data_IF_335542810136
#
_entry.id   IF_335542810136
#
_cell.length_a   1.000
_cell.length_b   1.000
_cell.length_c   1.000
_cell.angle_alpha   90.00
_cell.angle_beta   90.00
_cell.angle_gamma   90.00
#
_symmetry.space_group_name_H-M   'P 1'
#
loop_
_entity.id
_entity.type
_entity.pdbx_description
1 polymer ?
#
# COMPACT_ATOMS: atom_id res chain seq x y z
N UNK A 1 -13.95 -1.08 -2.80
CA UNK A 1 -14.63 0.08 -3.35
C UNK A 1 -15.28 0.80 -1.91
N UNK A 2 -15.97 0.24 -1.14
CA UNK A 2 -16.94 0.29 0.15
C UNK A 2 -16.03 1.26 1.04
N UNK A 3 -14.76 0.56 1.24
CA UNK A 3 -13.73 1.24 1.98
C UNK A 3 -13.75 2.54 1.80
N UNK A 4 -13.16 2.93 0.54
CA UNK A 4 -13.29 4.17 0.06
C UNK A 4 -13.89 5.12 0.12
N UNK A 5 -15.74 5.07 -0.40
CA UNK A 5 -16.60 5.47 0.15
C UNK A 5 -16.70 5.96 1.40
N UNK A 6 -16.38 5.31 2.52
CA UNK A 6 -16.91 4.96 3.58
C UNK A 6 -15.48 6.37 4.27
N UNK A 7 -14.64 6.17 3.84
CA UNK A 7 -13.60 7.52 4.00
C UNK A 7 -13.82 8.68 3.34
N UNK A 8 -14.41 8.59 2.64
CA UNK A 8 -14.48 10.05 1.65
C UNK A 8 -15.84 10.42 2.34
N UNK A 9 -16.55 9.82 3.11
CA UNK A 9 -18.09 10.13 3.82
C UNK A 9 -17.35 10.53 4.97
N UNK A 10 -16.55 9.70 5.89
CA UNK A 10 -15.80 10.42 6.97
C UNK A 10 -14.85 11.69 7.08
N UNK A 11 -14.63 11.92 5.65
CA UNK A 11 -13.69 13.32 5.42
C UNK A 11 -14.25 13.88 5.20
N UNK A 12 -15.83 14.06 4.62
CA UNK A 12 -16.25 15.46 4.04
C UNK A 12 -17.01 15.74 5.49
N UNK A 13 -17.87 14.54 6.02
CA UNK A 13 -18.26 14.31 7.97
C UNK A 13 -17.34 15.80 8.65
N UNK A 14 -16.20 15.44 8.56
CA UNK A 14 -15.20 16.52 9.39
C UNK A 14 -14.91 17.50 8.53
N UNK A 15 -14.84 17.79 7.66
CA UNK A 15 -15.41 18.77 6.45
C UNK A 15 -16.34 19.80 6.70
N UNK A 16 -17.43 19.23 6.83
CA UNK A 16 -18.88 20.00 7.11
C UNK A 16 -18.81 21.18 7.92
N UNK A 17 -17.83 21.37 9.06
CA UNK A 17 -17.79 22.47 9.94
C UNK A 17 -17.20 23.79 9.73
N UNK A 18 -16.05 23.37 8.78
CA UNK A 18 -15.07 24.39 8.24
C UNK A 18 -15.68 24.74 6.93
N UNK A 19 -16.47 23.75 5.99
CA UNK A 19 -17.52 24.43 4.85
C UNK A 19 -18.63 25.73 5.85
N UNK A 20 -18.91 24.96 6.80
CA UNK A 20 -20.17 25.95 7.29
C UNK A 20 -19.45 27.46 7.63
N UNK A 21 -18.38 27.31 8.46
CA UNK A 21 -17.63 28.76 8.78
C UNK A 21 -16.68 29.26 7.81
N UNK A 22 -16.75 28.94 6.72
CA UNK A 22 -16.22 29.44 5.53
C UNK A 22 -17.26 30.05 4.28
N UNK A 23 -18.45 29.55 4.44
CA UNK A 23 -19.54 30.12 4.42
C UNK A 23 -20.05 31.43 5.22
N UNK A 24 -19.99 31.28 6.52
CA UNK A 24 -20.44 32.50 7.31
C UNK A 24 -19.43 33.19 6.82
N UNK A 25 -17.98 33.07 6.73
CA UNK A 25 -17.30 34.00 7.15
C UNK A 25 -17.04 34.86 5.72
N UNK A 26 -17.51 34.36 4.82
CA UNK A 26 -17.97 34.32 3.02
C UNK A 26 -18.70 36.03 2.96
N UNK A 27 -20.13 35.53 3.56
CA UNK A 27 -21.41 36.29 3.78
C UNK A 27 -20.73 37.87 4.73
N UNK A 28 -19.86 37.53 5.80
CA UNK A 28 -19.38 38.82 6.79
C UNK A 28 -18.16 39.57 5.48
N UNK A 29 -17.44 39.26 4.99
CA UNK A 29 -16.76 39.57 3.69
C UNK A 29 -17.69 40.41 2.69
N UNK A 30 -18.35 39.45 2.32
CA UNK A 30 -19.50 40.71 1.26
C UNK A 30 -20.23 42.02 2.35
N UNK A 31 -20.75 41.40 3.12
CA UNK A 31 -20.90 42.80 3.75
C UNK A 31 -20.28 43.73 4.40
N UNK A 32 -19.41 43.90 4.76
CA UNK A 32 -17.99 44.45 4.84
C UNK A 32 -17.61 45.27 3.45
N UNK A 33 -17.40 44.77 2.27
CA UNK A 33 -17.60 44.90 0.99
C UNK A 33 -18.66 45.92 0.56
N UNK A 34 -19.76 45.48 0.91
CA UNK A 34 -20.59 46.35 0.32
C UNK A 34 -21.03 47.56 1.13
N UNK A 35 -20.54 47.72 2.64
CA UNK A 35 -20.42 49.01 3.36
C UNK A 35 -19.59 49.85 2.87
N UNK A 36 -18.32 49.06 2.77
CA UNK A 36 -17.20 49.91 2.38
C UNK A 36 -17.03 50.72 0.79
N UNK A 37 -18.35 49.92 0.15
CA UNK A 37 -18.38 50.59 -1.59
C UNK A 37 -19.83 51.43 -1.13
N UNK A 38 -20.89 51.44 -0.46
CA UNK A 38 -21.68 52.49 0.28
C UNK A 38 -20.88 53.86 0.71
N UNK A 39 -20.03 53.51 1.54
CA UNK A 39 -19.16 54.96 2.28
C UNK A 39 -18.31 55.15 0.97
N UNK A 40 -17.81 54.34 -0.07
CA UNK A 40 -16.93 55.09 -0.68
C UNK A 40 -17.77 56.11 -1.63
N UNK A 41 -18.44 55.95 -1.82
CA UNK A 41 -20.23 56.22 -2.97
C UNK A 41 -20.37 57.89 -2.91
N UNK A 42 -20.85 57.61 -0.88
CA UNK A 42 -21.24 58.56 0.40
C UNK A 42 -20.15 59.59 0.20
N UNK A 43 -19.14 59.47 0.61
CA UNK A 43 -17.38 60.30 0.11
C UNK A 43 -17.42 61.01 -1.13
N UNK A 44 -17.49 59.86 -2.09
CA UNK A 44 -17.79 60.27 -3.41
C UNK A 44 -18.89 61.88 -3.77
N UNK A 45 -19.92 61.26 -3.25
CA UNK A 45 -21.41 62.52 -3.67
C UNK A 45 -20.86 63.89 -2.79
N UNK A 46 -20.11 63.65 -1.37
CA UNK A 46 -19.97 64.55 -0.85
C UNK A 46 -19.07 65.60 -1.84
N UNK A 47 -17.91 64.93 -2.17
CA UNK A 47 -16.95 65.86 -3.33
C UNK A 47 -17.20 66.58 -3.97
N UNK A 48 -18.14 66.13 -4.95
CA UNK A 48 -18.96 66.19 -5.80
C UNK A 48 -19.94 67.52 -5.63
N UNK A 49 -20.46 67.81 -4.46
CA UNK A 49 -21.20 68.29 -3.83
C UNK A 49 -20.87 69.55 -3.31
N UNK A 50 -19.14 69.73 -3.16
CA UNK A 50 -18.58 70.87 -2.93
C UNK A 50 -17.59 71.17 -3.79
N UNK A 51 -17.64 71.00 -5.35
CA UNK A 51 -17.31 71.14 -6.20
C UNK A 51 -18.07 72.27 -7.19
N UNK A 52 -19.21 73.00 -6.76
CA UNK A 52 -20.06 74.09 -7.49
C UNK A 52 -19.59 75.22 -6.58
N UNK A 53 -19.00 76.08 -7.05
CA UNK A 53 -18.76 77.38 -7.20
C UNK A 53 -18.42 78.12 -8.87
N UNK A 54 -19.57 78.94 -9.16
CA UNK A 54 -19.25 79.10 -10.37
C UNK A 54 -18.01 80.75 -10.33
N UNK A 55 -16.98 80.86 -11.29
CA UNK A 55 -16.17 81.53 -11.32
C UNK A 55 -16.99 82.68 -12.05
N UNK A 56 -17.18 83.69 -11.47
CA UNK A 56 -17.59 85.54 -12.19
C UNK A 56 -16.25 85.70 -12.88
N UNK A 57 -16.45 85.46 -13.99
CA UNK A 57 -15.74 86.59 -15.05
C UNK A 57 -15.75 87.70 -14.70
N UNK A 58 -15.77 88.87 -14.01
CA UNK A 58 -15.32 90.10 -13.96
C UNK A 58 -14.02 90.70 -14.92
N UNK A 59 -14.36 91.01 -15.96
CA UNK A 59 -13.11 91.95 -16.54
C UNK A 59 -13.97 93.30 -17.07
N UNK A 60 -13.79 94.19 -16.40
CA UNK A 60 -14.16 95.78 -16.63
C UNK A 60 -12.64 95.94 -17.18
N UNK A 61 -12.77 96.63 -18.58
CA UNK A 61 -11.82 96.85 -19.21
C UNK A 61 -12.36 98.49 -19.22
N UNK A 62 -11.41 99.31 -18.41
CA UNK A 62 -12.04 100.47 -18.44
C UNK A 62 -10.65 101.15 -19.62
N UNK A 63 -11.24 101.99 -20.83
CA UNK A 63 -10.23 102.47 -21.72
C UNK A 63 -9.64 103.95 -20.49
N UNK A 64 -8.74 103.77 -20.50
CA UNK A 64 -7.92 105.08 -19.93
C UNK A 64 -7.50 105.76 -21.61
N UNK A 65 -8.00 106.77 -21.53
CA UNK A 65 -8.09 107.97 -22.80
C UNK A 65 -6.82 108.85 -22.84
N UNK A 66 -6.11 108.53 -24.11
CA UNK A 66 -4.70 108.98 -24.22
C UNK A 66 -4.93 110.55 -24.14
N UNK A 67 -4.97 110.98 -23.43
CA UNK A 67 -3.97 112.71 -23.15
C UNK A 67 -3.57 112.93 -22.17
N UNK A 68 -2.60 112.32 -21.58
CA UNK A 68 -2.07 112.54 -20.85
C UNK A 68 -0.27 112.47 -20.64
N UNK A 69 0.79 112.97 -21.19
CA UNK A 69 1.65 113.29 -21.28
C UNK A 69 2.62 112.53 -20.14
N UNK A 70 3.11 111.01 -20.70
CA UNK A 70 3.80 110.07 -19.78
C UNK A 70 5.09 110.49 -19.09
N UNK A 71 5.54 111.85 -19.54
CA UNK A 71 7.21 111.88 -18.56
C UNK A 71 6.25 113.23 -17.78
N UNK A 72 5.26 113.70 -17.28
CA UNK A 72 4.96 114.56 -16.47
C UNK A 72 5.21 115.18 -15.46
N UNK A 73 5.22 113.74 -14.65
CA UNK A 73 5.21 113.38 -12.82
C UNK A 73 6.04 112.47 -12.53
N UNK A 74 7.17 112.49 -13.22
CA UNK A 74 8.72 111.90 -12.20
C UNK A 74 8.99 112.27 -11.16
N UNK A 75 8.48 112.20 -10.13
CA UNK A 75 8.83 112.47 -8.74
C UNK A 75 8.72 111.23 -8.15
N UNK A 76 9.38 110.14 -8.23
CA UNK A 76 9.38 109.35 -6.74
C UNK A 76 8.85 110.07 -5.71
N UNK A 77 7.77 109.30 -5.27
CA UNK A 77 6.54 110.04 -3.91
C UNK A 77 7.52 108.74 -2.71
N UNK A 78 7.62 109.29 -2.00
CA UNK A 78 8.23 108.06 -0.62
C UNK A 78 7.62 107.32 -0.44
N UNK A 79 6.08 106.60 -1.04
CA UNK A 79 5.28 105.78 -1.18
C UNK A 79 5.80 104.91 -2.40
N UNK A 80 6.10 105.78 -3.48
CA UNK A 80 6.60 104.90 -4.46
C UNK A 80 8.34 104.26 -4.28
N UNK A 81 8.73 104.62 -3.43
CA UNK A 81 10.19 104.25 -2.83
C UNK A 81 10.22 103.19 -2.03
N UNK A 82 9.24 103.01 -0.97
CA UNK A 82 9.15 102.26 -0.12
C UNK A 82 8.23 100.92 -1.01
N UNK A 83 7.47 100.83 -2.13
CA UNK A 83 6.76 99.82 -2.96
C UNK A 83 7.92 99.44 -3.63
N UNK A 84 9.05 100.52 -4.24
CA UNK A 84 10.25 99.77 -5.15
C UNK A 84 11.24 99.05 -4.09
N UNK A 85 11.39 99.06 -3.47
CA UNK A 85 12.24 98.46 -2.03
C UNK A 85 11.56 97.11 -1.76
N UNK A 86 10.56 97.41 -1.36
CA UNK A 86 9.43 96.21 -1.12
C UNK A 86 9.40 95.00 -2.08
N UNK A 87 9.29 95.83 -3.58
CA UNK A 87 9.16 95.03 -4.91
C UNK A 87 10.67 94.29 -5.30
N UNK A 88 12.00 94.97 -4.93
CA UNK A 88 13.28 94.14 -4.62
C UNK A 88 13.31 93.02 -3.73
N UNK A 89 12.73 93.69 -2.46
CA UNK A 89 12.98 92.09 -2.07
C UNK A 89 12.21 91.15 -2.12
N UNK A 90 10.86 91.15 -2.52
CA UNK A 90 9.85 90.21 -2.99
C UNK A 90 10.50 89.45 -4.61
N UNK A 91 11.18 90.49 -4.99
CA UNK A 91 11.82 89.57 -6.50
C UNK A 91 13.25 88.70 -6.15
N UNK A 92 14.09 89.34 -4.88
CA UNK A 92 14.77 88.39 -3.75
C UNK A 92 14.65 87.19 -3.57
N UNK A 93 13.15 87.06 -2.84
CA UNK A 93 12.80 85.80 -2.31
C UNK A 93 11.94 84.88 -3.56
N UNK A 94 11.54 85.71 -4.21
CA UNK A 94 10.81 84.78 -5.71
C UNK A 94 12.36 83.95 -6.00
N UNK A 95 13.21 84.56 -6.55
CA UNK A 95 14.73 83.89 -7.03
C UNK A 95 14.99 82.72 -5.79
N UNK A 96 15.24 82.97 -5.19
CA UNK A 96 15.33 82.03 -3.41
C UNK A 96 14.57 80.84 -3.44
N UNK A 97 12.94 81.02 -3.64
CA UNK A 97 11.80 80.02 -3.94
C UNK A 97 12.23 79.15 -5.39
N UNK A 98 12.50 80.51 -6.34
CA UNK A 98 12.93 79.42 -7.65
C UNK A 98 13.87 78.54 -7.45
N UNK A 99 15.02 79.05 -6.57
CA UNK A 99 16.46 78.01 -6.91
C UNK A 99 15.80 76.96 -5.68
N UNK A 100 15.11 77.00 -4.75
CA UNK A 100 14.60 76.13 -3.86
C UNK A 100 13.74 75.12 -4.60
N UNK A 101 13.20 75.02 -5.49
CA UNK A 101 11.87 74.45 -6.35
C UNK A 101 12.55 73.80 -7.24
N UNK A 102 13.76 74.46 -7.64
CA UNK A 102 14.31 74.10 -9.17
C UNK A 102 13.02 74.33 -10.48
N UNK A 103 12.66 75.11 -10.45
CA UNK A 103 11.40 75.82 -11.19
C UNK A 103 11.84 76.80 -12.51
N UNK A 104 11.33 76.96 -13.29
CA UNK A 104 11.74 77.42 -14.54
C UNK A 104 11.22 78.89 -14.65
N UNK A 105 9.73 79.03 -14.27
CA UNK A 105 9.06 79.99 -13.72
C UNK A 105 8.32 80.30 -12.57
N UNK A 106 8.30 81.45 -12.07
CA UNK A 106 7.60 81.69 -11.11
C UNK A 106 6.16 80.98 -10.53
N UNK A 107 5.12 80.79 -11.83
CA UNK A 107 3.87 80.30 -11.90
C UNK A 107 3.96 79.18 -11.18
N UNK A 108 5.12 78.44 -11.81
CA UNK A 108 5.02 77.00 -11.49
C UNK A 108 5.32 76.41 -9.92
N UNK A 109 5.90 77.57 -9.06
CA UNK A 109 6.65 77.21 -7.67
C UNK A 109 5.66 77.07 -6.97
N UNK A 110 3.93 77.61 -6.91
CA UNK A 110 3.16 77.24 -5.89
C UNK A 110 2.09 75.51 -6.43
N UNK A 111 1.97 75.47 -7.34
CA UNK A 111 1.33 74.21 -8.01
C UNK A 111 2.67 72.94 -7.34
N UNK A 112 3.84 72.81 -7.77
CA UNK A 112 4.46 72.09 -7.17
C UNK A 112 5.40 71.95 -5.67
N UNK A 113 4.98 73.09 -4.85
CA UNK A 113 5.35 73.33 -3.81
C UNK A 113 4.07 72.41 -2.89
N UNK A 114 2.60 72.69 -3.46
CA UNK A 114 1.36 72.15 -3.02
C UNK A 114 1.83 70.55 -3.61
N UNK A 115 1.79 70.14 -4.43
CA UNK A 115 2.04 68.53 -4.70
C UNK A 115 2.87 67.74 -3.60
N UNK A 116 4.29 68.40 -3.72
CA UNK A 116 5.44 68.12 -3.09
C UNK A 116 4.65 67.95 -1.80
N UNK A 117 4.21 68.65 -0.83
CA UNK A 117 3.39 68.93 0.44
C UNK A 117 2.48 67.78 0.45
N UNK A 118 1.48 67.25 -0.13
CA UNK A 118 0.48 66.40 -0.52
C UNK A 118 1.98 65.40 -0.53
N UNK A 119 2.39 64.84 -1.59
CA UNK A 119 3.37 63.81 -1.87
C UNK A 119 3.84 63.44 -0.30
N UNK A 120 4.34 64.35 0.06
CA UNK A 120 5.23 63.85 1.78
C UNK A 120 4.76 63.51 2.91
N UNK A 121 3.10 64.54 2.98
CA UNK A 121 2.14 63.56 3.51
C UNK A 121 1.70 62.26 3.49
N UNK A 122 1.52 61.81 1.74
CA UNK A 122 1.69 60.35 1.84
C UNK A 122 2.45 59.32 1.90
N UNK A 123 3.71 60.07 1.91
CA UNK A 123 5.43 59.24 2.25
C UNK A 123 5.07 59.26 4.04
N UNK A 124 4.77 59.83 4.04
CA UNK A 124 4.94 60.09 5.80
C UNK A 124 3.54 58.80 6.35
N UNK A 125 2.57 58.70 5.49
CA UNK A 125 1.75 58.05 6.27
C UNK A 125 1.78 56.52 5.81
N UNK A 126 2.75 56.40 4.89
CA UNK A 126 3.43 55.14 3.99
C UNK A 126 3.92 54.84 5.24
N UNK A 127 5.33 55.46 5.57
CA UNK A 127 6.45 55.18 6.39
C UNK A 127 5.67 54.79 8.19
N UNK A 128 4.66 55.27 8.43
CA UNK A 128 3.88 54.85 9.80
C UNK A 128 3.40 54.09 10.03
N UNK A 129 2.45 53.01 8.04
CA UNK A 129 1.94 51.97 8.09
C UNK A 129 2.76 51.10 8.12
N UNK A 130 4.46 50.98 7.36
CA UNK A 130 5.07 50.05 7.47
C UNK A 130 5.84 49.97 8.79
N UNK A 131 6.06 50.97 10.18
CA UNK A 131 6.28 50.69 11.22
C UNK A 131 4.96 50.20 11.64
N UNK A 132 3.70 50.40 11.99
CA UNK A 132 2.73 49.21 12.20
C UNK A 132 3.08 48.12 12.17
N UNK A 133 3.21 47.98 10.92
CA UNK A 133 3.36 46.56 9.92
C UNK A 133 4.39 45.92 10.65
N UNK A 134 5.88 46.28 10.96
CA UNK A 134 7.01 45.60 11.69
C UNK A 134 6.99 45.65 12.78
N UNK A 135 6.38 46.11 13.51
CA UNK A 135 5.88 46.09 14.87
C UNK A 135 5.29 44.69 15.45
N UNK A 136 3.87 44.83 14.33
CA UNK A 136 2.98 43.81 14.24
C UNK A 136 4.07 42.14 13.65
N UNK A 137 4.58 42.41 13.30
CA UNK A 137 5.25 41.14 12.45
C UNK A 137 6.19 40.92 14.30
N UNK A 138 7.42 42.13 14.67
CA UNK A 138 8.29 41.87 15.58
C UNK A 138 7.25 41.04 16.85
N UNK A 139 5.55 41.37 17.23
CA UNK A 139 5.02 40.80 18.20
C UNK A 139 4.60 39.34 17.64
N UNK A 140 4.16 39.00 16.64
CA UNK A 140 4.30 37.64 16.51
C UNK A 140 5.46 37.23 16.40
N UNK A 141 6.34 37.46 15.86
CA UNK A 141 7.68 36.43 16.09
C UNK A 141 7.72 36.18 17.77
N UNK A 142 7.31 37.12 18.41
CA UNK A 142 7.74 36.76 19.89
C UNK A 142 6.97 36.43 20.50
N UNK A 143 5.72 36.22 20.18
CA UNK A 143 4.31 35.32 20.55
C UNK A 143 4.80 33.46 19.73
N UNK A 144 5.02 33.42 18.63
CA UNK A 144 5.22 32.25 18.10
C UNK A 144 6.48 31.52 18.94
N UNK A 145 7.55 32.53 19.12
CA UNK A 145 8.71 31.69 20.06
C UNK A 145 8.63 31.59 21.69
N UNK A 146 7.33 32.14 21.87
CA UNK A 146 6.78 31.55 23.17
C UNK A 146 5.93 30.60 23.07
N UNK A 147 5.25 30.61 22.18
CA UNK A 147 4.44 29.32 22.08
C UNK A 147 5.06 27.78 21.10
N UNK A 148 6.82 28.05 20.48
CA UNK A 148 7.27 27.19 20.55
C UNK A 148 8.21 26.58 21.79
N UNK A 149 8.67 27.37 22.82
CA UNK A 149 9.05 27.40 23.47
C UNK A 149 7.95 26.22 24.62
N UNK A 150 6.99 26.83 24.78
CA UNK A 150 5.77 25.76 25.34
C UNK A 150 5.46 24.73 24.68
N UNK A 151 5.52 24.52 23.45
CA UNK A 151 5.62 23.41 22.43
C UNK A 151 6.84 22.33 22.86
N UNK A 152 7.68 22.83 23.40
CA UNK A 152 8.90 22.30 23.25
C UNK A 152 8.75 21.60 25.19
N UNK A 153 8.24 22.46 25.68
CA UNK A 153 8.28 22.45 27.35
C UNK A 153 7.50 21.42 27.52
N UNK A 154 6.29 20.98 26.82
CA UNK A 154 5.08 20.60 26.82
C UNK A 154 5.82 19.02 26.75
N UNK A 155 6.08 18.40 27.34
CA UNK A 155 6.16 16.75 27.79
C UNK A 155 5.00 16.90 28.59
N UNK A 156 3.47 16.53 27.81
CA UNK A 156 2.12 16.70 28.66
C UNK A 156 2.09 14.95 28.84
N UNK A 157 1.72 15.27 29.83
CA UNK A 157 1.18 13.89 30.69
C UNK A 157 1.16 12.59 29.17
N UNK A 158 -0.16 13.26 28.49
CA UNK A 158 -0.31 12.45 27.43
C UNK A 158 0.81 11.84 26.52
N UNK A 159 1.73 12.36 26.05
CA UNK A 159 2.36 12.41 25.36
C UNK A 159 3.91 11.22 26.30
N UNK A 160 3.89 11.14 27.42
CA UNK A 160 4.30 10.09 27.88
C UNK A 160 3.35 9.04 28.05
N UNK A 161 2.33 9.10 28.06
CA UNK A 161 1.43 7.69 28.34
C UNK A 161 1.33 7.34 27.21
N UNK A 162 1.63 7.70 25.91
CA UNK A 162 1.73 7.25 24.96
C UNK A 162 3.05 6.38 24.53
N UNK A 163 3.99 7.55 24.61
CA UNK A 163 5.15 6.31 24.70
C UNK A 163 5.08 5.58 25.27
N UNK A 164 4.94 5.22 26.71
CA UNK A 164 4.47 3.97 27.47
C UNK A 164 3.71 2.98 27.06
N UNK A 165 3.04 3.47 26.00
CA UNK A 165 1.63 2.83 25.87
C UNK A 165 2.49 1.81 24.32
N UNK A 166 3.07 2.83 23.79
CA UNK A 166 4.56 2.22 22.65
C UNK A 166 5.18 1.16 22.92
N UNK A 167 5.60 1.04 23.82
CA UNK A 167 6.58 0.52 24.70
C UNK A 167 6.31 -0.87 25.34
N UNK A 168 4.93 -0.90 25.16
CA UNK A 168 4.11 -2.11 26.31
C UNK A 168 3.59 -2.84 24.87
N UNK A 169 3.07 -1.88 23.61
CA UNK A 169 2.43 -2.83 22.61
C UNK A 169 3.66 -3.75 21.97
N UNK A 170 5.19 -2.95 22.30
CA UNK A 170 6.39 -3.45 21.53
C UNK A 170 6.62 -5.18 22.38
N UNK A 171 6.64 -4.78 23.56
CA UNK A 171 7.02 -5.80 24.33
C UNK A 171 5.66 -6.95 24.32
N UNK A 172 4.74 -6.72 23.83
CA UNK A 172 3.35 -7.93 23.94
C UNK A 172 3.94 -8.27 22.56
N UNK A 173 4.41 -7.44 21.68
CA UNK A 173 3.92 -8.05 19.89
C UNK A 173 5.59 -9.07 19.73
N UNK A 174 6.56 -8.71 21.06
CA UNK A 174 7.74 -9.20 20.91
C UNK A 174 7.42 -11.12 21.72
N UNK A 175 6.36 -11.08 23.11
CA UNK A 175 6.00 -12.03 23.63
C UNK A 175 5.01 -12.90 22.54
N UNK A 176 4.14 -12.04 21.60
CA UNK A 176 3.04 -12.71 20.60
C UNK A 176 3.99 -13.77 20.05
N UNK A 177 5.33 -12.62 19.06
CA UNK A 177 6.05 -13.55 18.05
C UNK A 177 6.84 -14.60 19.00
N UNK A 178 7.27 -14.60 19.97
CA UNK A 178 8.12 -15.78 20.65
C UNK A 178 6.46 -17.16 20.88
N UNK A 179 5.63 -17.03 21.18
CA UNK A 179 4.89 -17.70 20.89
C UNK A 179 4.51 -18.17 20.07
N UNK A 180 4.24 -17.66 18.70
CA UNK A 180 4.20 -17.94 17.48
C UNK A 180 4.69 -19.07 17.02
N UNK A 181 6.31 -18.64 17.48
CA UNK A 181 7.18 -19.92 17.46
C UNK A 181 7.33 -21.05 17.26
N UNK A 182 6.97 -20.73 18.88
CA UNK A 182 6.75 -21.86 20.30
C UNK A 182 5.32 -22.93 19.06
N UNK A 183 4.19 -22.37 18.86
CA UNK A 183 3.47 -23.12 18.43
C UNK A 183 3.86 -23.58 17.21
N UNK A 184 4.43 -22.71 16.34
CA UNK A 184 4.61 -23.64 14.86
C UNK A 184 5.97 -24.50 15.03
N UNK A 185 6.85 -24.18 15.90
CA UNK A 185 7.53 -25.68 16.55
C UNK A 185 6.95 -27.29 16.71
N UNK A 186 5.47 -26.65 17.99
CA UNK A 186 5.03 -27.50 17.95
C UNK A 186 4.29 -28.32 16.77
N UNK A 187 3.44 -27.90 16.48
CA UNK A 187 2.83 -28.56 15.04
C UNK A 187 3.66 -28.67 14.01
N UNK A 188 5.00 -28.49 13.71
CA UNK A 188 6.21 -29.11 13.06
C UNK A 188 6.50 -30.67 13.42
N UNK A 189 6.93 -30.24 15.31
CA UNK A 189 7.03 -31.48 15.89
C UNK A 189 5.88 -32.73 15.78
N UNK A 190 4.92 -32.37 15.98
CA UNK A 190 3.66 -32.98 15.96
C UNK A 190 3.27 -33.67 14.56
N UNK A 191 3.72 -32.77 13.78
CA UNK A 191 3.79 -33.43 11.81
C UNK A 191 4.72 -34.23 12.05
N UNK A 192 5.62 -34.66 12.48
CA UNK A 192 6.89 -35.50 12.24
C UNK A 192 6.20 -37.20 12.65
N UNK A 193 5.97 -36.26 14.43
CA UNK A 193 5.06 -37.47 15.32
C UNK A 193 4.06 -38.34 14.30
N UNK A 194 3.12 -37.60 13.50
CA UNK A 194 2.50 -37.99 12.38
C UNK A 194 2.53 -39.04 10.91
N UNK A 195 3.81 -38.41 10.74
CA UNK A 195 4.26 -39.07 9.40
C UNK A 195 4.58 -40.57 10.24
N UNK A 196 5.54 -40.60 11.26
CA UNK A 196 6.27 -41.75 12.25
C UNK A 196 4.99 -42.35 12.60
N UNK A 197 4.13 -42.35 12.90
CA UNK A 197 2.97 -42.81 13.28
C UNK A 197 2.45 -43.68 11.99
N UNK A 198 1.90 -42.72 10.95
CA UNK A 198 1.74 -43.54 9.67
C UNK A 198 2.22 -44.51 9.44
N UNK A 199 3.75 -44.67 8.92
CA UNK A 199 4.74 -45.09 8.48
C UNK A 199 4.72 -46.65 9.29
N UNK A 200 4.60 -46.56 10.75
CA UNK A 200 4.73 -47.89 11.45
C UNK A 200 3.26 -48.28 11.24
N UNK A 201 2.04 -47.92 11.49
CA UNK A 201 1.09 -48.45 10.92
C UNK A 201 0.74 -49.04 9.81
N UNK A 202 1.56 -48.79 8.91
CA UNK A 202 1.16 -48.91 7.40
C UNK A 202 2.54 -50.60 7.66
N UNK A 203 3.48 -50.28 8.07
CA UNK A 203 4.21 -51.44 8.64
C UNK A 203 4.03 -52.79 9.15
N UNK A 204 2.98 -52.06 9.98
CA UNK A 204 2.03 -53.62 10.66
C UNK A 204 1.17 -54.29 9.85
N UNK A 205 0.27 -53.34 8.90
CA UNK A 205 -0.30 -53.81 8.10
C UNK A 205 0.62 -54.94 6.87
N UNK A 206 1.63 -54.38 6.71
CA UNK A 206 2.17 -55.03 5.90
C UNK A 206 3.01 -56.82 6.22
N UNK A 207 3.20 -56.50 7.60
CA UNK A 207 3.80 -57.71 8.76
C UNK A 207 2.68 -58.40 8.40
N UNK A 208 1.23 -57.80 8.65
CA UNK A 208 -0.08 -58.67 8.31
C UNK A 208 -0.68 -58.84 7.23
N UNK A 209 -0.05 -58.74 5.96
CA UNK A 209 -0.24 -59.03 4.39
C UNK A 209 -1.00 -60.04 4.05
N UNK A 210 -1.09 -61.13 5.10
CA UNK A 210 -1.20 -62.58 4.67
C UNK A 210 -2.67 -63.02 5.44
N UNK A 211 -3.13 -61.72 6.20
CA UNK A 211 -3.80 -62.05 7.51
C UNK A 211 -5.38 -61.68 7.10
N UNK A 212 -6.48 -62.33 6.83
CA UNK A 212 -7.79 -62.38 6.39
C UNK A 212 -7.80 -61.42 4.49
N UNK A 213 -6.64 -61.97 3.77
CA UNK A 213 -6.84 -61.91 2.94
C UNK A 213 -7.43 -63.14 1.82
N UNK A 214 -8.55 -62.96 1.36
CA UNK A 214 -9.14 -63.72 0.16
C UNK A 214 -8.57 -64.29 -0.75
N UNK A 215 -8.25 -65.21 -1.72
CA UNK A 215 -7.65 -65.05 -2.71
C UNK A 215 -7.88 -64.46 -3.55
N UNK A 216 -7.05 -63.71 -4.14
CA UNK A 216 -6.99 -62.38 -5.55
C UNK A 216 -7.54 -63.66 -6.58
N UNK A 217 -8.58 -63.58 -6.91
CA UNK A 217 -8.86 -63.94 -8.41
C UNK A 217 -8.56 -62.89 -9.12
N UNK A 218 -7.14 -62.84 -10.11
CA UNK A 218 -6.86 -62.10 -11.47
C UNK A 218 -7.93 -62.10 -12.20
N UNK A 219 -8.38 -61.41 -12.25
CA UNK A 219 -9.85 -61.08 -13.42
C UNK A 219 -8.77 -60.75 -14.76
N UNK A 220 -8.67 -61.85 -15.42
CA UNK A 220 -7.48 -61.94 -15.97
C UNK A 220 -8.35 -61.17 -17.40
N UNK A 221 -7.89 -60.20 -18.10
CA UNK A 221 -8.65 -59.90 -19.55
C UNK A 221 -8.12 -60.54 -20.65
N UNK A 222 -9.03 -62.03 -21.23
CA UNK A 222 -8.33 -62.78 -21.67
C UNK A 222 -8.43 -62.41 -23.46
N UNK A 223 -7.06 -62.14 -24.50
CA UNK A 223 -7.07 -61.43 -25.94
C UNK A 223 -8.29 -61.76 -26.49
N UNK A 224 -8.66 -63.52 -26.17
CA UNK A 224 -8.86 -64.33 -27.44
C UNK A 224 -9.94 -65.30 -26.39
N UNK A 225 -11.61 -65.93 -27.03
CA UNK A 225 -12.02 -66.47 -26.89
C UNK A 225 -12.12 -68.08 -26.27
N UNK A 226 -10.82 -68.08 -26.93
CA UNK A 226 -10.71 -69.81 -26.59
C UNK A 226 -9.83 -69.69 -25.38
N UNK A 227 -9.41 -68.81 -25.43
CA UNK A 227 -8.66 -68.49 -23.65
C UNK A 227 -9.42 -68.52 -22.44
N UNK A 228 -11.01 -68.38 -22.54
CA UNK A 228 -12.48 -68.46 -21.70
C UNK A 228 -12.69 -69.79 -21.74
N UNK A 229 -12.25 -70.85 -22.48
CA UNK A 229 -12.46 -72.16 -21.91
C UNK A 229 -12.45 -72.56 -20.32
N UNK A 230 -13.48 -73.46 -19.66
CA UNK A 230 -13.12 -73.19 -18.31
C UNK A 230 -11.83 -73.89 -18.12
N UNK A 231 -11.01 -74.82 -18.61
CA UNK A 231 -9.98 -75.41 -18.46
C UNK A 231 -8.63 -74.60 -18.17
N UNK A 232 -8.70 -72.96 -19.38
CA UNK A 232 -7.67 -72.53 -19.48
C UNK A 232 -7.82 -71.19 -18.86
N UNK A 233 -8.91 -71.02 -17.87
CA UNK A 233 -8.78 -69.81 -17.34
C UNK A 233 -7.93 -69.80 -16.20
N UNK A 234 -6.68 -69.29 -16.11
CA UNK A 234 -6.25 -68.49 -15.29
C UNK A 234 -6.36 -67.88 -14.03
N UNK A 235 -8.10 -67.86 -13.73
CA UNK A 235 -8.87 -67.32 -13.14
C UNK A 235 -9.02 -68.41 -11.96
N UNK A 236 -8.50 -69.68 -12.12
CA UNK A 236 -8.59 -70.89 -11.30
C UNK A 236 -7.37 -70.58 -10.22
N UNK A 237 -6.21 -69.54 -10.42
CA UNK A 237 -5.20 -70.33 -10.17
C UNK A 237 -5.43 -69.09 -8.95
N UNK A 238 -5.36 -69.81 -7.43
CA UNK A 238 -5.37 -69.03 -6.48
C UNK A 238 -3.62 -68.63 -6.23
N UNK A 239 -2.96 -67.70 -6.46
CA UNK A 239 -2.46 -67.02 -6.26
C UNK A 239 -2.05 -66.33 -4.51
N UNK A 240 -1.48 -66.87 -3.67
CA UNK A 240 -1.56 -66.37 -2.05
C UNK A 240 -0.35 -65.35 -1.90
N UNK A 241 0.58 -65.31 -2.77
CA UNK A 241 1.19 -64.13 -3.02
C UNK A 241 1.03 -63.31 -3.74
N UNK A 242 1.27 -61.91 -2.67
CA UNK A 242 0.04 -60.95 -2.80
C UNK A 242 1.37 -59.88 -3.10
N UNK A 243 0.94 -58.75 -4.08
CA UNK A 243 1.83 -57.42 -3.92
C UNK A 243 1.42 -56.98 -2.79
N UNK A 244 2.16 -55.93 -2.55
CA UNK A 244 2.13 -54.92 -1.75
C UNK A 244 0.75 -53.69 -1.55
N UNK A 245 0.19 -53.25 -0.69
CA UNK A 245 -1.21 -52.53 -1.03
C UNK A 245 -0.66 -51.14 -1.08
N UNK A 246 -1.59 -50.32 -2.69
CA UNK A 246 -1.32 -49.16 -2.86
C UNK A 246 -1.23 -48.45 -1.33
N UNK A 247 -0.71 -47.23 -1.12
CA UNK A 247 -0.41 -46.92 -0.23
C UNK A 247 -1.66 -45.74 0.07
N UNK A 248 -2.19 -46.07 1.44
CA UNK A 248 -3.26 -45.07 2.06
C UNK A 248 -3.04 -44.17 2.87
N UNK A 249 -3.02 -42.85 2.49
CA UNK A 249 -2.81 -41.20 3.02
C UNK A 249 -3.59 -41.42 4.48
N UNK A 250 -4.80 -42.04 4.68
CA UNK A 250 -5.73 -41.65 6.05
C UNK A 250 -5.06 -42.65 6.79
N UNK A 251 -5.05 -41.96 7.91
CA UNK A 251 -4.43 -43.06 8.87
C UNK A 251 -6.19 -43.40 9.55
N UNK A 252 -7.06 -43.28 10.16
CA UNK A 252 -8.22 -43.76 10.28
C UNK A 252 -8.69 -45.15 9.96
N UNK A 253 -8.32 -45.17 8.95
CA UNK A 253 -8.92 -46.29 7.87
C UNK A 253 -8.07 -47.16 7.93
N UNK A 254 -6.68 -47.23 7.55
CA UNK A 254 -5.27 -47.68 8.00
C UNK A 254 -5.51 -48.33 9.24
N UNK A 255 -5.63 -47.61 10.47
CA UNK A 255 -5.80 -47.90 11.63
C UNK A 255 -7.15 -49.06 11.81
N UNK A 256 -8.15 -48.82 11.07
CA UNK A 256 -9.47 -49.67 11.48
C UNK A 256 -8.56 -51.03 10.86
N UNK A 257 -8.16 -51.21 9.67
CA UNK A 257 -7.78 -52.15 8.73
C UNK A 257 -7.00 -52.92 9.80
N UNK A 258 -5.71 -52.16 10.51
CA UNK A 258 -5.31 -52.96 11.16
C UNK A 258 -5.91 -53.91 12.44
N UNK A 259 -6.63 -53.10 13.20
CA UNK A 259 -7.36 -53.51 14.09
C UNK A 259 -8.46 -54.56 13.31
N UNK A 260 -8.88 -54.95 12.17
CA UNK A 260 -9.74 -55.43 11.53
C UNK A 260 -8.91 -57.50 11.37
N UNK A 261 -7.64 -56.75 10.80
CA UNK A 261 -6.45 -57.82 10.89
C UNK A 261 -6.17 -58.42 12.17
N UNK A 262 -5.61 -57.65 13.24
CA UNK A 262 -5.59 -58.13 14.69
C UNK A 262 -5.85 -58.89 14.84
N UNK A 263 -7.67 -58.66 14.97
CA UNK A 263 -8.93 -59.36 15.66
C UNK A 263 -8.85 -60.56 15.18
N UNK A 264 -8.58 -60.61 14.07
CA UNK A 264 -8.41 -62.28 13.35
C UNK A 264 -7.36 -63.01 13.44
N UNK A 265 -6.29 -62.18 13.56
CA UNK A 265 -5.42 -63.26 13.93
C UNK A 265 -5.37 -63.65 15.08
N UNK A 266 -5.82 -62.70 16.19
CA UNK A 266 -6.16 -63.34 17.80
C UNK A 266 -7.26 -64.26 17.66
N UNK A 267 -8.44 -63.88 17.22
CA UNK A 267 -9.27 -64.97 17.23
C UNK A 267 -8.75 -66.58 16.75
N UNK A 268 -8.08 -66.16 15.57
CA UNK A 268 -6.89 -67.75 15.21
C UNK A 268 -6.49 -68.01 15.70
N UNK A 269 -5.43 -67.52 16.74
CA UNK A 269 -4.57 -67.98 17.57
C UNK A 269 -5.35 -68.69 19.22
N UNK A 270 -6.77 -68.02 19.54
CA UNK A 270 -7.76 -68.47 20.65
C UNK A 270 -8.00 -69.71 20.41
N UNK A 271 -8.31 -70.30 19.17
CA UNK A 271 -8.68 -71.54 18.80
C UNK A 271 -7.54 -72.55 19.00
N UNK A 272 -7.29 -73.35 19.81
CA UNK A 272 -6.43 -73.97 20.57
C UNK A 272 -6.09 -75.12 19.03
N UNK A 273 -4.75 -74.67 18.77
CA UNK A 273 -4.42 -75.61 17.02
C UNK A 273 -2.92 -76.24 17.85
N UNK A 274 -3.96 -77.63 18.11
CA UNK A 274 -2.92 -78.88 17.83
C UNK A 274 -2.07 -78.59 17.53
N UNK A 275 -0.63 -78.49 18.07
CA UNK A 275 0.46 -78.60 16.98
C UNK A 275 0.95 -79.55 16.07
N UNK A 276 0.02 -80.67 15.91
CA UNK A 276 0.05 -81.71 14.78
C UNK A 276 -1.06 -80.77 13.70
N UNK A 277 -1.72 -79.57 13.70
CA UNK A 277 -2.42 -79.63 12.68
C UNK A 277 -1.94 -77.92 12.86
N UNK A 278 -0.95 -77.23 13.35
CA UNK A 278 0.29 -76.20 12.95
C UNK A 278 0.93 -77.29 11.90
N UNK A 279 1.99 -77.79 12.58
CA UNK A 279 2.32 -78.83 11.54
C UNK A 279 2.16 -79.03 9.65
N UNK A 280 0.75 -79.82 10.18
CA UNK A 280 0.25 -80.35 8.82
C UNK A 280 -0.16 -79.20 7.98
N UNK A 281 -0.57 -78.03 8.20
CA UNK A 281 -1.07 -76.46 7.61
C UNK A 281 0.30 -75.89 7.53
N UNK A 282 1.47 -75.77 7.80
CA UNK A 282 2.90 -75.43 7.42
C UNK A 282 3.37 -76.37 6.50
N UNK A 283 3.07 -77.53 6.59
CA UNK A 283 3.40 -78.72 5.04
C UNK A 283 2.91 -78.41 4.49
N UNK A 284 1.42 -77.97 4.81
CA UNK A 284 0.22 -78.21 3.03
C UNK A 284 0.51 -76.94 2.62
N UNK A 285 0.89 -76.08 3.14
CA UNK A 285 1.37 -74.45 2.79
C UNK A 285 2.31 -75.06 1.65
N UNK A 286 3.52 -75.19 2.37
CA UNK A 286 5.00 -75.60 1.66
C UNK A 286 4.90 -76.28 0.48
N UNK A 287 4.25 -77.46 0.45
CA UNK A 287 4.02 -78.37 -1.15
C UNK A 287 2.75 -77.42 -1.55
N UNK A 288 1.81 -76.39 -1.13
CA UNK A 288 1.02 -75.71 -2.38
C UNK A 288 1.54 -74.25 -2.71
N UNK A 289 3.11 -74.02 -2.31
CA UNK A 289 3.62 -73.12 -2.45
C UNK A 289 4.73 -73.69 -3.70
N UNK A 290 5.43 -74.43 -3.13
CA UNK A 290 6.79 -75.11 -3.60
C UNK A 290 5.67 -75.60 -5.22
N UNK A 291 4.27 -76.15 -5.25
CA UNK A 291 3.41 -76.51 -6.24
C UNK A 291 3.49 -75.58 -6.97
N UNK A 292 2.90 -73.93 -6.92
CA UNK A 292 2.87 -72.89 -7.34
C UNK A 292 3.98 -72.51 -8.32
N UNK A 293 5.56 -72.23 -7.81
CA UNK A 293 6.74 -72.30 -7.70
C UNK A 293 7.07 -73.27 -9.27
N UNK A 294 7.34 -74.38 -9.03
CA UNK A 294 7.15 -75.71 -9.86
C UNK A 294 6.54 -75.38 -11.63
N UNK A 295 4.84 -74.97 -11.54
CA UNK A 295 4.49 -74.39 -12.62
C UNK A 295 5.37 -73.53 -13.25
N UNK A 296 5.63 -72.18 -12.57
CA UNK A 296 6.62 -71.23 -13.04
C UNK A 296 7.56 -71.85 -13.51
N UNK A 297 8.74 -72.43 -13.07
CA UNK A 297 9.80 -72.76 -13.99
C UNK A 297 9.53 -73.93 -15.22
N UNK A 298 8.61 -74.47 -15.30
CA UNK A 298 8.17 -75.07 -16.84
C UNK A 298 7.42 -74.32 -17.49
N UNK A 299 6.88 -73.05 -17.06
CA UNK A 299 6.37 -71.92 -17.86
C UNK A 299 7.94 -71.03 -19.17
N UNK A 300 8.91 -70.99 -17.66
CA UNK A 300 9.95 -70.39 -18.43
C UNK A 300 11.03 -71.06 -19.08
N UNK A 301 10.80 -72.53 -19.48
CA UNK A 301 11.46 -73.55 -20.30
C UNK A 301 10.76 -73.86 -21.46
N UNK A 302 9.47 -72.85 -21.40
CA UNK A 302 9.01 -73.54 -22.98
C UNK A 302 8.97 -71.94 -23.84
N UNK A 303 8.91 -70.89 -22.93
CA UNK A 303 9.15 -69.22 -23.55
C UNK A 303 10.68 -68.93 -23.83
N UNK A 304 11.42 -69.86 -23.43
CA UNK A 304 13.38 -70.16 -23.92
C UNK A 304 12.73 -70.06 -25.43
N UNK A 305 11.79 -70.74 -26.15
CA UNK A 305 12.15 -70.93 -27.60
C UNK A 305 11.50 -70.17 -28.36
N UNK A 306 10.52 -69.00 -27.85
CA UNK A 306 9.67 -68.52 -28.82
C UNK A 306 10.36 -67.09 -29.00
N UNK A 307 11.46 -66.93 -28.66
CA UNK A 307 11.84 -65.04 -28.07
C UNK A 307 12.39 -64.63 -29.29
N UNK A 308 12.41 -65.43 -30.75
CA UNK A 308 13.17 -64.88 -32.34
C UNK A 308 12.40 -64.43 -32.88
N UNK A 309 11.27 -64.79 -32.78
CA UNK A 309 10.17 -63.70 -33.93
C UNK A 309 9.39 -63.13 -34.20
N UNK A 310 9.13 -62.17 -32.85
CA UNK A 310 7.70 -61.26 -32.39
C UNK A 310 8.31 -59.73 -32.03
N UNK A 311 9.63 -59.18 -32.18
CA UNK A 311 10.02 -57.96 -31.47
C UNK A 311 9.34 -56.73 -32.37
N UNK A 312 8.45 -57.00 -33.50
CA UNK A 312 7.86 -56.05 -34.17
C UNK A 312 6.31 -56.13 -33.61
N UNK A 313 5.23 -56.42 -33.18
CA UNK A 313 3.88 -56.88 -32.83
C UNK A 313 3.61 -56.27 -31.48
N UNK A 314 4.47 -55.66 -30.51
CA UNK A 314 4.02 -55.70 -28.88
C UNK A 314 3.87 -54.10 -29.02
N UNK A 315 4.09 -53.79 -29.96
CA UNK A 315 4.23 -51.53 -29.48
C UNK A 315 2.51 -51.02 -29.14
N UNK A 316 1.71 -51.77 -29.30
CA UNK A 316 0.08 -50.96 -29.67
C UNK A 316 -0.89 -51.67 -28.13
N UNK A 317 -0.36 -52.09 -27.37
CA UNK A 317 -0.53 -52.33 -25.92
C UNK A 317 -0.08 -51.00 -24.71
N UNK A 318 -1.28 -50.06 -24.86
CA UNK A 318 -1.40 -48.92 -24.20
C UNK A 318 -1.38 -49.17 -22.55
N UNK A 319 -1.63 -50.06 -22.22
CA UNK A 319 -2.60 -50.23 -20.50
C UNK A 319 -0.46 -51.01 -19.79
N UNK A 320 0.53 -51.02 -20.36
CA UNK A 320 1.48 -51.63 -19.87
C UNK A 320 2.47 -50.34 -19.79
N UNK A 321 2.05 -49.20 -20.64
CA UNK A 321 2.90 -47.95 -20.39
C UNK A 321 3.62 -47.18 -19.41
N UNK A 322 3.22 -47.18 -18.56
CA UNK A 322 3.75 -47.35 -17.23
C UNK A 322 4.66 -48.01 -16.04
N UNK A 323 5.18 -48.99 -16.88
CA UNK A 323 6.24 -49.90 -16.15
C UNK A 323 7.54 -49.80 -17.09
N UNK A 324 8.24 -49.12 -16.40
CA UNK A 324 9.84 -49.42 -17.11
C UNK A 324 10.62 -50.30 -17.27
N UNK A 325 10.54 -50.15 -18.64
CA UNK A 325 11.47 -51.62 -19.01
C UNK A 325 13.45 -51.33 -18.06
N UNK A 326 13.57 -52.98 -18.26
CA UNK A 326 14.88 -52.91 -17.66
C UNK A 326 16.09 -51.77 -18.47
N UNK A 327 16.24 -52.01 -19.42
CA UNK A 327 16.54 -50.73 -20.33
C UNK A 327 16.65 -49.02 -19.89
N UNK A 328 14.98 -48.80 -19.72
CA UNK A 328 14.66 -47.81 -19.61
C UNK A 328 15.24 -47.08 -17.68
N UNK A 329 15.17 -48.09 -16.76
CA UNK A 329 15.62 -48.46 -15.55
C UNK A 329 16.58 -47.57 -15.20
N UNK A 330 17.78 -48.72 -15.89
CA UNK A 330 19.16 -48.58 -15.99
C UNK A 330 19.54 -47.21 -16.75
N UNK A 331 18.92 -46.51 -17.94
CA UNK A 331 19.07 -45.47 -18.41
C UNK A 331 18.66 -44.08 -17.46
N UNK A 332 17.32 -44.28 -16.66
CA UNK A 332 17.35 -43.40 -15.14
C UNK A 332 17.68 -43.46 -14.67
N UNK A 333 18.45 -44.49 -14.32
CA UNK A 333 19.62 -44.60 -12.96
C UNK A 333 20.86 -43.78 -12.92
N UNK A 334 21.04 -44.15 -14.33
CA UNK A 334 22.60 -43.62 -14.93
C UNK A 334 22.52 -42.07 -15.01
N UNK A 335 21.12 -41.82 -15.84
CA UNK A 335 20.90 -39.91 -15.38
C UNK A 335 21.27 -39.83 -13.98
N UNK A 336 20.33 -40.53 -13.33
CA UNK A 336 20.21 -39.99 -11.77
C UNK A 336 21.74 -39.64 -11.24
N UNK A 337 22.45 -40.95 -11.51
CA UNK A 337 23.79 -41.06 -10.69
C UNK A 337 24.83 -39.80 -11.37
N UNK A 338 24.29 -39.65 -12.87
CA UNK A 338 25.42 -38.35 -13.19
C UNK A 338 24.85 -37.12 -12.89
N UNK A 339 23.40 -36.57 -12.84
CA UNK A 339 22.57 -35.36 -12.01
C UNK A 339 23.42 -35.62 -10.22
N UNK A 340 23.71 -36.20 -9.53
CA UNK A 340 24.04 -36.21 -8.60
C UNK A 340 25.46 -35.64 -8.18
N UNK A 341 26.44 -36.61 -9.26
CA UNK A 341 27.89 -36.20 -9.75
C UNK A 341 28.27 -34.58 -9.61
N UNK A 342 27.28 -33.80 -10.54
CA UNK A 342 27.40 -32.41 -11.15
C UNK A 342 26.78 -31.54 -10.07
N UNK A 343 26.60 -32.30 -8.71
CA UNK A 343 25.47 -31.69 -7.67
C UNK A 343 26.64 -31.06 -6.67
N UNK A 344 27.65 -32.53 -6.55
CA UNK A 344 29.00 -32.02 -5.69
C UNK A 344 30.18 -31.61 -6.28
N UNK A 345 30.32 -31.38 -7.61
CA UNK A 345 31.36 -30.21 -8.16
C UNK A 345 30.77 -29.14 -7.81
#
# INVERSE_FOLDING_TARGET
>A
MEDQSNFIKHILYLGIPAIAKFKELNIEFRQIEDKSRKNLQAKMQMLTSLQKQPTTQIRNKEEISKTADPKRYVRETRSMMILKLVLKSIESTIKEVKFVTLCSQAKEIYPRMKSQVDNNVKLHRLIENDMLGHEMLETKMKCANVLKGVLVNNLSEEEINRLERIRDLKNILIEEGEQEKATMEHIKNRGKAYVLLRVNIWNLIEILRHVDRPPRSLRSHYPNSYLKLPLLKFEMLTMRAAAPEIYEENIDNVMHLLKRKVYKLMKGYLVEMKPAMIQRNKEEYHIDFLASRYYYEAAEDDDQQAVSQEQDLLQENKTMAHIPNRKQIKAASAKFLEDMAKRDD
#
